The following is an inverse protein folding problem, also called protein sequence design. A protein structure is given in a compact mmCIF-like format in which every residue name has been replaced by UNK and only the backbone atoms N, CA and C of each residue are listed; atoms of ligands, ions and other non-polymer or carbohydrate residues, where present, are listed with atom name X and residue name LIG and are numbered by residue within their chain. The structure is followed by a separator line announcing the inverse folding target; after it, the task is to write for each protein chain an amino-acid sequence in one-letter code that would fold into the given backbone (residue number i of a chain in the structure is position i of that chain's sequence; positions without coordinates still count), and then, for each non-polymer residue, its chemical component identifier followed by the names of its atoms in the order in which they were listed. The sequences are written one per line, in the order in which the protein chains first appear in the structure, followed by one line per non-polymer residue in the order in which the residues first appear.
data_IF_821671717395
#
_entry.id   IF_821671717395
#
_cell.length_a   1.000
_cell.length_b   1.000
_cell.length_c   1.000
_cell.angle_alpha   90.00
_cell.angle_beta   90.00
_cell.angle_gamma   90.00
#
_symmetry.space_group_name_H-M   'P 1'
#
loop_
_entity.id
_entity.type
_entity.pdbx_description
1 polymer ?
#
# COMPACT_ATOMS: atom_id res chain seq x y z
N UNK A 1 -58.27 -261.17 64.09
CA UNK A 1 -58.45 -259.77 64.85
C UNK A 1 -56.90 -259.55 64.41
N UNK A 2 -56.80 -258.45 64.39
CA UNK A 2 -56.02 -256.97 64.09
C UNK A 2 -55.96 -255.93 62.90
N UNK A 3 -56.81 -254.61 63.90
CA UNK A 3 -57.18 -253.40 63.06
C UNK A 3 -56.52 -252.25 63.50
N UNK A 4 -55.12 -252.21 64.06
CA UNK A 4 -54.84 -251.08 65.12
C UNK A 4 -53.80 -250.38 64.58
N UNK A 5 -53.39 -250.81 63.80
CA UNK A 5 -52.20 -249.82 62.68
C UNK A 5 -51.92 -248.77 61.55
N UNK A 6 -53.11 -248.33 61.37
CA UNK A 6 -53.53 -248.05 60.13
C UNK A 6 -53.41 -246.51 60.65
N UNK A 7 -53.93 -245.82 62.24
CA UNK A 7 -54.10 -244.92 62.67
C UNK A 7 -52.63 -243.89 62.42
N UNK A 8 -51.97 -244.39 62.97
CA UNK A 8 -50.64 -243.01 62.98
C UNK A 8 -49.57 -243.48 61.65
N UNK A 9 -49.60 -243.91 60.91
CA UNK A 9 -48.41 -243.41 59.48
C UNK A 9 -49.49 -242.11 58.67
N UNK A 10 -50.75 -242.52 58.49
CA UNK A 10 -51.72 -241.26 58.04
C UNK A 10 -51.85 -239.51 58.67
N UNK A 11 -51.56 -240.16 60.39
CA UNK A 11 -51.39 -238.68 61.22
C UNK A 11 -49.83 -238.06 60.98
N UNK A 12 -48.86 -239.03 60.72
CA UNK A 12 -47.22 -238.37 60.34
C UNK A 12 -47.56 -237.71 58.71
N UNK A 13 -47.94 -237.99 57.47
CA UNK A 13 -48.62 -237.71 56.31
C UNK A 13 -49.11 -236.53 56.23
N UNK A 14 -50.27 -236.93 57.03
CA UNK A 14 -50.86 -235.12 57.38
C UNK A 14 -49.97 -234.20 57.72
N UNK A 15 -49.12 -234.19 58.68
CA UNK A 15 -47.91 -233.43 59.48
C UNK A 15 -46.85 -233.00 58.38
N UNK A 16 -46.48 -234.04 57.89
CA UNK A 16 -45.56 -233.84 57.27
C UNK A 16 -45.55 -232.98 55.49
N UNK A 17 -47.07 -233.31 55.22
CA UNK A 17 -47.78 -232.19 53.90
C UNK A 17 -47.99 -231.11 54.68
N UNK A 18 -48.70 -230.58 56.06
CA UNK A 18 -48.82 -229.60 56.35
C UNK A 18 -47.48 -229.02 56.26
N UNK A 19 -46.39 -229.40 57.11
CA UNK A 19 -44.96 -228.94 57.22
C UNK A 19 -44.58 -228.15 55.78
N UNK A 20 -44.37 -229.25 54.75
CA UNK A 20 -44.47 -229.17 53.60
C UNK A 20 -45.54 -227.77 52.62
N UNK A 21 -46.36 -227.70 52.91
CA UNK A 21 -47.28 -226.58 52.57
C UNK A 21 -46.77 -225.30 53.26
N UNK A 22 -46.53 -225.28 54.74
CA UNK A 22 -45.96 -224.46 55.42
C UNK A 22 -44.49 -223.51 54.81
N UNK A 23 -43.77 -225.00 54.80
CA UNK A 23 -42.27 -223.87 53.89
C UNK A 23 -42.71 -223.89 52.10
N UNK A 24 -43.45 -223.93 51.41
CA UNK A 24 -44.25 -223.72 50.07
C UNK A 24 -44.59 -222.27 50.56
N UNK A 25 -45.24 -221.95 51.51
CA UNK A 25 -46.47 -220.46 51.83
C UNK A 25 -44.58 -219.98 52.46
N UNK A 26 -44.26 -220.13 53.09
CA UNK A 26 -42.77 -219.18 53.59
C UNK A 26 -42.03 -219.25 52.04
N UNK A 27 -41.36 -219.88 51.54
CA UNK A 27 -41.23 -220.05 50.09
C UNK A 27 -41.34 -218.88 48.91
N UNK A 28 -42.61 -218.95 48.56
CA UNK A 28 -43.36 -218.17 48.37
C UNK A 28 -43.99 -217.18 48.54
N UNK A 29 -43.52 -216.60 50.11
CA UNK A 29 -43.54 -215.50 50.30
C UNK A 29 -42.24 -214.71 50.65
N UNK A 30 -41.26 -215.48 50.97
CA UNK A 30 -40.17 -215.26 50.30
C UNK A 30 -39.89 -214.14 49.16
N UNK A 31 -40.07 -215.17 48.02
CA UNK A 31 -40.01 -215.05 46.95
C UNK A 31 -40.96 -213.40 46.38
N UNK A 32 -42.50 -213.35 47.20
CA UNK A 32 -43.15 -211.96 47.16
C UNK A 32 -42.27 -210.96 47.72
N UNK A 33 -41.83 -211.06 48.64
CA UNK A 33 -40.76 -210.04 49.25
C UNK A 33 -39.40 -209.60 48.41
N UNK A 34 -38.58 -211.18 48.07
CA UNK A 34 -37.88 -210.70 47.04
C UNK A 34 -38.12 -209.66 45.86
N UNK A 35 -39.43 -210.35 45.02
CA UNK A 35 -39.67 -209.75 44.35
C UNK A 35 -40.17 -207.98 44.64
N UNK A 36 -40.77 -207.94 45.71
CA UNK A 36 -40.82 -207.14 46.24
C UNK A 36 -39.75 -205.60 46.72
N UNK A 37 -38.67 -206.26 47.25
CA UNK A 37 -37.00 -205.60 47.40
C UNK A 37 -36.70 -205.45 45.99
N UNK A 38 -36.54 -205.69 45.15
CA UNK A 38 -36.23 -205.68 43.88
C UNK A 38 -36.67 -204.78 42.73
N UNK A 39 -37.98 -204.70 43.05
CA UNK A 39 -38.83 -203.45 42.30
C UNK A 39 -38.42 -202.59 43.43
N UNK A 40 -38.39 -202.77 44.44
CA UNK A 40 -37.95 -201.11 45.42
C UNK A 40 -36.73 -200.81 44.96
N UNK A 41 -35.68 -201.89 44.91
CA UNK A 41 -34.09 -201.34 44.85
C UNK A 41 -34.37 -200.89 43.10
N UNK A 42 -35.08 -201.05 42.09
CA UNK A 42 -34.86 -201.19 40.84
C UNK A 42 -35.35 -199.37 40.49
N UNK A 43 -36.21 -199.00 41.38
CA UNK A 43 -37.17 -198.10 41.64
C UNK A 43 -36.19 -196.98 42.39
N UNK A 44 -35.88 -197.19 43.38
CA UNK A 44 -34.24 -196.59 43.87
C UNK A 44 -33.23 -196.16 43.28
N UNK A 45 -32.58 -197.28 42.42
CA UNK A 45 -31.42 -196.98 41.13
C UNK A 45 -32.38 -196.04 40.09
N UNK A 46 -33.72 -195.62 40.10
CA UNK A 46 -34.08 -195.09 39.13
C UNK A 46 -34.23 -193.63 39.47
N UNK A 47 -34.62 -193.26 40.50
CA UNK A 47 -34.52 -191.96 41.50
C UNK A 47 -32.79 -191.63 41.86
N UNK A 48 -31.86 -192.09 41.79
CA UNK A 48 -30.44 -192.18 41.95
C UNK A 48 -30.37 -191.63 40.80
N UNK A 49 -30.17 -192.20 39.64
CA UNK A 49 -29.99 -192.04 37.81
C UNK A 49 -30.93 -190.89 37.63
N UNK A 50 -31.97 -190.44 38.01
CA UNK A 50 -32.56 -189.52 37.95
C UNK A 50 -32.17 -188.48 38.49
N UNK A 51 -31.54 -188.10 39.83
CA UNK A 51 -31.27 -187.35 40.82
C UNK A 51 -29.67 -186.89 40.40
N UNK A 52 -28.88 -188.15 39.99
CA UNK A 52 -27.62 -187.70 39.34
C UNK A 52 -27.77 -186.98 37.69
N UNK A 53 -28.57 -187.09 37.02
CA UNK A 53 -28.51 -186.50 35.56
C UNK A 53 -29.65 -185.13 36.05
N UNK A 54 -30.68 -184.72 37.22
CA UNK A 54 -30.53 -183.47 38.10
C UNK A 54 -29.33 -183.09 38.62
N UNK A 55 -28.24 -183.61 39.48
CA UNK A 55 -27.35 -182.83 39.96
C UNK A 55 -26.35 -181.84 38.36
N UNK A 56 -26.30 -182.91 37.32
CA UNK A 56 -25.16 -182.61 35.83
C UNK A 56 -26.11 -181.67 35.74
N UNK A 57 -27.48 -181.74 35.57
CA UNK A 57 -28.21 -180.37 34.30
C UNK A 57 -28.09 -179.03 35.49
N UNK A 58 -28.21 -179.01 36.82
CA UNK A 58 -27.92 -178.07 37.64
C UNK A 58 -26.56 -177.31 37.79
N UNK A 59 -25.62 -178.50 37.88
CA UNK A 59 -24.20 -178.05 37.64
C UNK A 59 -24.12 -177.62 36.18
N UNK A 60 -24.20 -177.98 35.24
CA UNK A 60 -24.31 -177.35 33.91
C UNK A 60 -24.70 -176.00 33.84
N UNK A 61 -25.95 -176.01 34.20
CA UNK A 61 -26.79 -174.36 34.31
C UNK A 61 -26.01 -173.32 35.46
N UNK A 62 -25.42 -173.69 36.47
CA UNK A 62 -25.12 -172.94 37.39
C UNK A 62 -23.28 -172.95 36.90
N UNK A 63 -22.34 -173.55 35.65
CA UNK A 63 -21.19 -173.38 35.20
C UNK A 63 -21.84 -172.57 34.26
N UNK A 64 -22.51 -172.15 33.55
CA UNK A 64 -22.54 -171.82 32.18
C UNK A 64 -23.40 -170.57 32.69
N UNK A 65 -24.13 -170.17 33.72
CA UNK A 65 -24.57 -168.75 34.06
C UNK A 65 -23.18 -167.88 35.34
N UNK A 66 -22.32 -168.54 35.18
CA UNK A 66 -20.97 -168.25 35.81
C UNK A 66 -20.54 -167.63 34.91
N UNK A 67 -19.95 -168.45 33.55
CA UNK A 67 -19.33 -168.11 32.35
C UNK A 67 -20.37 -166.85 31.89
N UNK A 68 -21.27 -166.92 32.32
CA UNK A 68 -22.44 -165.52 31.26
C UNK A 68 -22.41 -164.00 32.30
N UNK A 69 -22.43 -164.25 33.78
CA UNK A 69 -22.20 -163.94 34.65
C UNK A 69 -20.49 -163.08 34.51
N UNK A 70 -19.55 -163.62 34.05
CA UNK A 70 -17.93 -163.29 33.49
C UNK A 70 -17.99 -162.38 32.71
N UNK A 71 -18.77 -162.82 31.52
CA UNK A 71 -18.39 -162.38 30.30
C UNK A 71 -19.45 -161.05 30.24
N UNK A 72 -20.43 -160.94 30.72
CA UNK A 72 -21.43 -159.94 31.14
C UNK A 72 -20.41 -158.71 32.18
N UNK A 73 -20.07 -158.89 32.72
CA UNK A 73 -18.94 -158.36 33.74
C UNK A 73 -17.54 -157.79 33.17
N UNK A 74 -16.90 -158.77 32.07
CA UNK A 74 -16.07 -158.23 31.42
C UNK A 74 -16.64 -157.21 29.97
N UNK A 75 -17.42 -157.39 29.61
CA UNK A 75 -18.23 -156.30 28.47
C UNK A 75 -18.62 -154.94 29.45
N UNK A 76 -19.11 -154.87 30.41
CA UNK A 76 -19.20 -153.82 31.38
C UNK A 76 -18.29 -153.05 31.90
N UNK A 77 -16.87 -153.85 32.48
CA UNK A 77 -15.62 -153.13 32.36
C UNK A 77 -14.67 -152.45 31.26
N UNK A 78 -14.90 -153.08 30.73
CA UNK A 78 -14.86 -152.57 28.97
C UNK A 78 -15.51 -151.39 28.71
N UNK A 79 -17.05 -151.16 28.75
CA UNK A 79 -17.85 -150.25 28.23
C UNK A 79 -17.52 -149.65 29.05
N UNK A 80 -17.36 -149.36 30.67
CA UNK A 80 -16.82 -147.86 31.87
C UNK A 80 -15.58 -147.28 31.46
N UNK A 81 -14.59 -148.14 31.17
CA UNK A 81 -12.90 -148.16 30.17
C UNK A 81 -13.30 -147.21 29.20
N UNK A 82 -14.38 -147.56 28.38
CA UNK A 82 -14.45 -146.50 27.12
C UNK A 82 -15.31 -145.35 27.72
N UNK A 83 -16.31 -145.59 28.04
CA UNK A 83 -17.04 -144.13 28.70
C UNK A 83 -16.22 -143.20 29.67
N UNK A 84 -15.10 -143.32 30.47
CA UNK A 84 -14.40 -143.01 30.82
C UNK A 84 -12.98 -142.35 29.79
N UNK A 85 -12.94 -143.41 28.67
CA UNK A 85 -11.96 -141.99 27.31
C UNK A 85 -12.98 -141.39 27.09
N UNK A 86 -13.96 -141.37 26.66
CA UNK A 86 -14.97 -140.90 26.01
C UNK A 86 -15.27 -139.68 26.65
N UNK A 87 -15.51 -139.49 28.02
CA UNK A 87 -15.72 -138.53 28.78
C UNK A 87 -13.92 -137.45 29.20
N UNK A 88 -12.93 -138.13 29.22
CA UNK A 88 -12.18 -137.47 29.12
C UNK A 88 -11.51 -136.75 27.98
N UNK A 89 -11.77 -137.24 26.89
CA UNK A 89 -11.93 -136.72 25.37
C UNK A 89 -12.70 -135.42 25.40
N UNK A 90 -13.54 -136.09 25.63
CA UNK A 90 -15.10 -135.10 25.84
C UNK A 90 -14.54 -134.08 26.88
N UNK A 91 -13.72 -133.84 27.78
CA UNK A 91 -13.32 -132.90 29.16
C UNK A 91 -12.48 -131.93 28.91
N UNK A 92 -11.14 -132.84 27.46
CA UNK A 92 -10.05 -132.28 26.76
C UNK A 92 -10.51 -131.26 25.72
N UNK A 93 -11.77 -131.18 25.25
CA UNK A 93 -12.31 -131.17 23.95
C UNK A 93 -13.04 -129.33 24.19
N UNK A 94 -13.43 -130.21 25.36
CA UNK A 94 -14.57 -129.04 26.03
C UNK A 94 -13.53 -127.74 26.51
N UNK A 95 -12.17 -128.39 26.98
CA UNK A 95 -11.37 -127.30 27.45
C UNK A 95 -10.53 -126.49 26.70
N UNK A 96 -10.42 -127.12 25.79
CA UNK A 96 -9.29 -126.41 24.47
C UNK A 96 -10.21 -125.05 24.18
N UNK A 97 -11.51 -125.09 23.50
CA UNK A 97 -11.57 -123.92 23.32
C UNK A 97 -11.34 -122.37 24.32
N UNK A 98 -11.25 -122.75 25.98
CA UNK A 98 -11.71 -121.83 26.61
C UNK A 98 -10.51 -121.14 26.62
N UNK A 99 -9.27 -121.70 26.28
CA UNK A 99 -7.68 -121.04 25.69
C UNK A 99 -7.61 -120.12 24.59
N UNK A 100 -8.42 -120.35 23.43
CA UNK A 100 -8.42 -119.01 22.96
C UNK A 100 -9.40 -117.84 22.65
N UNK A 101 -10.99 -118.51 23.39
CA UNK A 101 -11.28 -117.61 24.25
C UNK A 101 -10.87 -116.75 25.21
N UNK A 102 -9.76 -117.14 26.07
CA UNK A 102 -9.32 -116.29 27.13
C UNK A 102 -8.64 -115.13 26.07
N UNK A 103 -8.07 -115.54 25.16
CA UNK A 103 -6.93 -115.11 25.04
C UNK A 103 -7.23 -113.92 23.29
N UNK A 104 -8.35 -114.42 22.70
CA UNK A 104 -9.55 -113.34 21.63
C UNK A 104 -10.12 -112.53 23.28
N UNK A 105 -10.62 -112.52 24.54
CA UNK A 105 -10.72 -111.68 25.37
C UNK A 105 -9.45 -110.58 25.39
N UNK A 106 -8.62 -111.16 25.75
CA UNK A 106 -7.42 -110.43 25.88
C UNK A 106 -6.67 -109.19 25.02
N UNK A 107 -7.35 -109.82 23.57
CA UNK A 107 -6.30 -109.27 22.35
C UNK A 107 -8.12 -108.08 22.26
N UNK A 108 -8.91 -108.02 22.67
CA UNK A 108 -10.27 -107.02 22.38
C UNK A 108 -9.92 -106.31 23.36
N UNK A 109 -9.42 -106.36 24.80
CA UNK A 109 -9.44 -105.69 25.79
C UNK A 109 -8.00 -104.62 25.45
N UNK A 110 -6.92 -105.10 25.01
CA UNK A 110 -5.77 -104.48 24.07
C UNK A 110 -6.39 -103.32 23.19
N UNK A 111 -7.47 -103.70 22.28
CA UNK A 111 -7.87 -103.25 20.95
C UNK A 111 -8.96 -101.88 21.73
N UNK A 112 -9.50 -102.01 22.38
CA UNK A 112 -10.14 -101.09 23.75
C UNK A 112 -9.46 -100.38 24.01
N UNK A 113 -8.30 -100.39 24.69
CA UNK A 113 -7.18 -99.78 25.63
C UNK A 113 -6.85 -98.77 24.35
N UNK A 114 -5.95 -99.54 22.85
CA UNK A 114 -5.79 -98.63 21.66
C UNK A 114 -6.28 -98.02 21.21
N UNK A 115 -8.14 -98.05 21.25
CA UNK A 115 -9.02 -96.93 20.73
C UNK A 115 -9.29 -95.79 21.42
N UNK A 116 -9.05 -96.64 22.84
CA UNK A 116 -9.21 -95.08 23.76
C UNK A 116 -7.27 -94.26 24.26
N UNK A 117 -6.62 -94.54 24.02
CA UNK A 117 -5.40 -94.10 23.44
C UNK A 117 -5.12 -93.64 22.67
N UNK A 118 -5.76 -93.57 21.33
CA UNK A 118 -5.94 -93.18 19.62
C UNK A 118 -6.90 -92.32 19.99
N UNK A 119 -8.02 -92.32 20.44
CA UNK A 119 -8.76 -91.27 21.18
C UNK A 119 -8.56 -89.95 21.58
N UNK A 120 -7.81 -90.11 22.97
CA UNK A 120 -7.26 -89.40 23.55
C UNK A 120 -5.88 -88.51 23.02
N UNK A 121 -5.34 -89.32 21.88
CA UNK A 121 -4.23 -88.75 20.77
C UNK A 121 -5.09 -87.95 20.06
N UNK A 122 -6.17 -88.35 19.41
CA UNK A 122 -6.93 -87.32 18.44
C UNK A 122 -7.57 -85.79 18.86
N UNK A 123 -8.08 -85.78 20.19
CA UNK A 123 -8.22 -84.86 21.93
C UNK A 123 -6.71 -84.13 21.77
N UNK A 124 -5.54 -84.50 21.69
CA UNK A 124 -4.27 -83.44 21.82
C UNK A 124 -4.22 -82.81 20.68
N UNK A 125 -3.81 -83.81 19.24
CA UNK A 125 -3.89 -83.64 18.03
C UNK A 125 -4.86 -82.12 17.78
N UNK A 126 -6.20 -82.20 17.91
CA UNK A 126 -7.40 -81.32 17.16
C UNK A 126 -7.24 -80.05 18.45
N UNK A 127 -6.30 -79.83 19.68
CA UNK A 127 -5.96 -78.50 20.39
C UNK A 127 -4.67 -78.42 19.60
N UNK A 128 -3.62 -78.90 19.26
CA UNK A 128 -2.70 -78.50 18.98
C UNK A 128 -2.92 -77.88 17.24
N UNK A 129 -3.87 -78.44 16.34
CA UNK A 129 -4.53 -77.88 15.18
C UNK A 129 -5.14 -76.71 15.74
N UNK A 130 -5.64 -76.69 16.57
CA UNK A 130 -6.37 -75.39 16.79
C UNK A 130 -5.63 -74.06 17.08
N UNK A 131 -4.48 -74.17 18.21
CA UNK A 131 -3.24 -73.99 18.72
C UNK A 131 -3.04 -73.05 16.99
N UNK A 132 -2.86 -73.77 16.37
CA UNK A 132 -1.37 -73.59 15.26
C UNK A 132 -2.75 -72.88 14.68
N UNK A 133 -3.73 -72.89 14.36
CA UNK A 133 -4.47 -72.30 13.40
C UNK A 133 -4.96 -70.78 13.99
N UNK A 134 -4.96 -70.57 15.76
CA UNK A 134 -5.19 -69.36 16.07
C UNK A 134 -3.86 -68.58 16.00
N UNK A 135 -2.84 -69.13 16.05
CA UNK A 135 -1.01 -68.37 15.57
C UNK A 135 -0.87 -67.66 14.27
N UNK A 136 -2.17 -68.76 12.94
CA UNK A 136 -1.82 -68.39 11.75
C UNK A 136 -2.98 -67.17 11.64
N UNK A 137 -4.11 -67.04 12.50
CA UNK A 137 -4.90 -66.13 12.04
C UNK A 137 -4.37 -64.72 12.97
N UNK A 138 -3.45 -65.16 13.92
CA UNK A 138 -2.54 -63.53 14.34
C UNK A 138 -1.65 -63.10 13.75
N UNK A 139 -0.85 -64.04 13.53
CA UNK A 139 -0.01 -63.68 12.00
C UNK A 139 -0.37 -62.80 10.90
N UNK A 140 -1.72 -63.48 10.72
CA UNK A 140 -2.45 -62.87 9.04
C UNK A 140 -2.91 -61.46 9.98
N UNK A 141 -3.23 -61.52 11.04
CA UNK A 141 -3.46 -59.78 11.62
C UNK A 141 -2.18 -58.90 11.41
N UNK A 142 -0.91 -59.74 12.18
CA UNK A 142 0.16 -58.84 11.99
C UNK A 142 0.44 -58.22 10.37
N UNK A 143 0.66 -59.30 9.59
CA UNK A 143 0.95 -59.43 8.29
C UNK A 143 -0.43 -57.98 7.58
N UNK A 144 -1.74 -57.93 8.32
CA UNK A 144 -2.06 -56.78 7.51
C UNK A 144 -2.37 -55.58 7.97
N UNK A 145 -1.70 -55.64 9.30
CA UNK A 145 -1.34 -54.33 9.82
C UNK A 145 0.72 -53.87 9.06
N UNK A 146 0.52 -54.67 9.10
CA UNK A 146 2.32 -54.37 8.24
C UNK A 146 1.97 -53.91 6.71
N UNK A 147 0.96 -54.35 6.11
CA UNK A 147 0.52 -54.14 4.55
C UNK A 147 -0.44 -52.17 4.70
N UNK A 148 -0.52 -52.01 5.87
CA UNK A 148 -0.93 -50.99 6.55
C UNK A 148 0.22 -49.91 6.60
N UNK A 149 1.19 -50.33 7.90
CA UNK A 149 1.79 -48.95 7.25
C UNK A 149 3.39 -49.22 6.37
N UNK A 150 3.26 -49.86 5.20
CA UNK A 150 4.03 -50.02 3.96
C UNK A 150 3.12 -49.22 2.91
N UNK A 151 1.80 -48.98 3.15
CA UNK A 151 0.89 -47.95 2.42
C UNK A 151 1.45 -46.79 3.09
N UNK A 152 1.41 -46.62 4.14
CA UNK A 152 1.63 -45.07 5.09
C UNK A 152 3.34 -44.61 4.22
N UNK A 153 3.67 -45.59 4.74
CA UNK A 153 5.39 -45.09 4.50
C UNK A 153 5.43 -44.83 2.56
N UNK A 154 4.54 -45.80 2.20
CA UNK A 154 4.92 -45.17 0.57
C UNK A 154 4.12 -43.39 0.72
N UNK A 155 3.22 -43.42 1.53
CA UNK A 155 2.73 -42.35 0.93
C UNK A 155 3.59 -41.06 1.49
N UNK A 156 4.24 -41.30 2.34
CA UNK A 156 4.95 -40.43 3.40
C UNK A 156 6.01 -40.54 2.50
N UNK A 157 6.26 -41.34 1.94
CA UNK A 157 8.09 -41.14 0.82
C UNK A 157 7.30 -40.25 -0.43
N UNK A 158 6.36 -40.18 -0.89
CA UNK A 158 5.58 -39.74 -2.16
C UNK A 158 5.31 -38.12 -1.48
N UNK A 159 4.67 -38.10 0.22
CA UNK A 159 4.90 -36.37 0.35
C UNK A 159 6.39 -36.07 0.29
N UNK A 160 7.04 -36.61 0.58
CA UNK A 160 8.52 -36.16 0.92
C UNK A 160 8.82 -35.89 -0.86
N UNK A 161 9.33 -36.43 -1.68
CA UNK A 161 9.50 -36.43 -2.75
C UNK A 161 8.51 -34.72 -3.48
N UNK A 162 7.57 -34.91 -3.49
CA UNK A 162 6.61 -33.87 -3.73
C UNK A 162 7.36 -31.98 -3.28
N UNK A 163 7.38 -32.51 -2.00
CA UNK A 163 7.88 -31.20 -1.09
C UNK A 163 9.57 -30.76 -1.78
N UNK A 164 10.11 -32.13 -1.68
CA UNK A 164 11.69 -32.01 -2.28
C UNK A 164 11.48 -31.08 -4.05
N UNK A 165 10.67 -31.54 -4.69
CA UNK A 165 10.45 -30.64 -6.07
C UNK A 165 10.24 -29.22 -5.80
N UNK A 166 8.95 -29.31 -5.07
CA UNK A 166 8.73 -28.20 -4.79
C UNK A 166 9.94 -26.72 -4.10
N UNK A 167 10.42 -27.92 -3.30
CA UNK A 167 11.74 -26.81 -3.23
C UNK A 167 12.81 -26.33 -3.87
N UNK A 168 12.87 -27.34 -4.85
CA UNK A 168 14.07 -27.15 -6.21
C UNK A 168 13.65 -26.14 -6.79
N UNK A 169 12.23 -26.09 -7.53
CA UNK A 169 11.50 -25.26 -8.08
C UNK A 169 11.66 -23.60 -8.21
N UNK A 170 11.35 -23.63 -6.29
CA UNK A 170 11.76 -22.49 -5.66
C UNK A 170 12.71 -21.68 -5.17
N UNK A 171 13.68 -22.95 -5.48
CA UNK A 171 15.31 -22.53 -5.01
C UNK A 171 16.23 -22.20 -6.46
N UNK A 172 15.47 -22.94 -7.51
CA UNK A 172 15.53 -22.34 -9.13
C UNK A 172 15.38 -20.79 -9.31
N UNK A 173 14.18 -20.76 -8.94
CA UNK A 173 13.39 -19.18 -9.35
C UNK A 173 14.22 -18.49 -8.17
N UNK A 174 14.21 -18.37 -6.95
CA UNK A 174 15.28 -17.88 -6.28
C UNK A 174 16.76 -17.14 -7.06
N UNK A 175 17.05 -18.59 -7.03
CA UNK A 175 18.53 -18.49 -8.33
C UNK A 175 18.55 -17.48 -9.77
N UNK A 176 17.21 -17.20 -9.87
CA UNK A 176 16.70 -16.69 -11.49
C UNK A 176 16.85 -15.05 -10.47
N UNK A 177 15.99 -15.22 -9.49
CA UNK A 177 15.17 -13.43 -8.75
C UNK A 177 16.95 -12.56 -8.56
N UNK A 178 17.44 -13.25 -7.96
CA UNK A 178 19.52 -13.27 -7.62
C UNK A 178 20.31 -12.85 -8.53
N UNK A 179 19.94 -13.27 -9.64
CA UNK A 179 20.97 -13.35 -11.09
C UNK A 179 19.91 -12.05 -11.97
N UNK A 180 19.06 -11.75 -12.15
CA UNK A 180 18.13 -10.73 -12.37
C UNK A 180 18.62 -9.47 -11.26
N UNK A 181 18.24 -9.40 -10.21
CA UNK A 181 19.16 -8.55 -9.18
C UNK A 181 20.72 -7.81 -9.09
N UNK A 182 21.67 -8.88 -8.93
CA UNK A 182 22.82 -8.98 -9.74
C UNK A 182 23.24 -8.30 -10.81
N UNK A 183 22.28 -8.48 -11.70
CA UNK A 183 22.45 -7.78 -13.52
C UNK A 183 21.82 -6.16 -13.22
N UNK A 184 21.35 -6.27 -12.36
CA UNK A 184 20.33 -4.78 -12.16
C UNK A 184 21.29 -4.26 -11.65
N UNK A 185 21.49 -4.39 -10.55
CA UNK A 185 22.59 -3.88 -9.64
C UNK A 185 24.44 -3.35 -10.31
N UNK A 186 24.57 -4.63 -11.17
CA UNK A 186 25.71 -4.25 -12.35
C UNK A 186 25.14 -2.89 -13.56
N UNK A 187 23.98 -2.62 -13.95
CA UNK A 187 23.49 -1.68 -14.97
C UNK A 187 23.92 -0.29 -14.14
N UNK A 188 22.96 -0.48 -12.54
CA UNK A 188 23.10 0.65 -11.76
C UNK A 188 24.18 1.10 -11.49
N UNK A 189 25.42 0.27 -11.52
CA UNK A 189 26.84 0.92 -11.15
C UNK A 189 27.34 0.88 -12.59
N UNK A 190 26.97 0.80 -13.74
CA UNK A 190 27.57 1.12 -14.98
C UNK A 190 27.09 2.76 -15.07
N UNK A 191 25.91 2.89 -14.79
CA UNK A 191 25.00 4.08 -14.92
C UNK A 191 25.55 5.31 -13.87
N UNK A 192 25.70 4.63 -12.71
CA UNK A 192 26.27 5.79 -12.27
C UNK A 192 28.11 6.16 -12.11
N UNK A 193 28.37 5.07 -13.00
CA UNK A 193 29.83 5.54 -13.42
C UNK A 193 30.10 6.22 -14.46
N UNK A 194 29.26 6.71 -15.47
CA UNK A 194 28.81 7.42 -16.81
C UNK A 194 28.58 8.93 -16.04
N UNK A 195 27.50 8.35 -14.99
CA UNK A 195 27.14 9.79 -14.93
C UNK A 195 28.42 10.93 -13.61
N UNK A 196 29.08 9.63 -12.93
CA UNK A 196 30.37 10.39 -12.44
C UNK A 196 31.18 10.85 -13.45
N UNK A 197 31.35 10.48 -14.61
CA UNK A 197 32.06 11.01 -15.60
C UNK A 197 31.57 11.76 -16.29
N UNK A 198 30.56 12.34 -16.20
CA UNK A 198 30.17 13.27 -16.40
C UNK A 198 30.05 14.43 -16.02
N UNK A 199 29.78 14.35 -14.49
CA UNK A 199 29.79 15.37 -13.41
C UNK A 199 31.76 15.72 -13.55
N UNK A 200 32.11 14.77 -13.66
CA UNK A 200 33.76 15.10 -13.53
C UNK A 200 33.96 15.89 -14.85
N UNK A 201 33.73 15.80 -16.20
CA UNK A 201 33.97 16.33 -17.03
C UNK A 201 33.10 17.89 -17.30
N UNK A 202 32.14 18.35 -16.54
CA UNK A 202 31.17 19.82 -15.97
C UNK A 202 32.07 20.58 -15.48
N UNK A 203 32.87 19.44 -14.09
CA UNK A 203 33.68 20.29 -12.99
C UNK A 203 34.74 20.36 -13.91
N UNK A 204 35.47 19.99 -14.64
CA UNK A 204 36.24 20.40 -15.53
C UNK A 204 36.26 21.54 -16.77
N UNK A 205 34.92 21.74 -16.99
CA UNK A 205 34.72 22.38 -17.89
C UNK A 205 34.32 24.05 -16.57
N UNK A 206 34.08 24.13 -15.66
CA UNK A 206 33.89 25.00 -14.51
C UNK A 206 35.07 25.41 -14.24
N UNK A 207 36.15 24.67 -14.03
CA UNK A 207 37.68 24.58 -13.69
C UNK A 207 38.43 25.52 -14.85
N UNK A 208 38.54 24.94 -15.84
CA UNK A 208 38.87 25.99 -17.03
C UNK A 208 38.09 27.32 -17.28
N UNK A 209 36.70 27.37 -17.15
CA UNK A 209 36.63 28.34 -16.66
C UNK A 209 36.35 29.81 -16.00
N UNK A 210 37.18 29.24 -14.51
CA UNK A 210 37.35 30.18 -13.80
C UNK A 210 38.64 30.32 -13.90
N UNK A 211 39.65 29.27 -14.35
CA UNK A 211 40.80 29.59 -14.75
C UNK A 211 40.97 30.91 -15.94
N UNK A 212 40.42 30.86 -16.80
CA UNK A 212 39.90 31.97 -17.76
C UNK A 212 39.47 33.42 -17.42
N UNK A 213 38.68 33.13 -16.13
CA UNK A 213 38.25 34.54 -15.40
C UNK A 213 39.53 35.20 -14.68
N UNK A 214 40.36 33.97 -14.08
CA UNK A 214 41.30 34.69 -13.25
C UNK A 214 42.10 35.50 -13.94
N UNK A 215 42.32 34.62 -15.79
CA UNK A 215 43.40 35.25 -16.31
C UNK A 215 42.67 36.53 -16.92
N UNK A 216 41.40 37.03 -17.29
CA UNK A 216 40.97 38.26 -17.53
C UNK A 216 41.07 38.95 -16.52
N UNK A 217 41.02 38.79 -15.13
CA UNK A 217 41.43 39.44 -13.81
C UNK A 217 42.74 39.95 -13.72
N UNK A 218 43.51 39.48 -13.89
CA UNK A 218 45.09 39.49 -14.42
C UNK A 218 45.41 40.75 -15.43
N UNK A 219 44.47 40.43 -16.63
CA UNK A 219 44.94 41.53 -17.74
C UNK A 219 44.30 42.52 -17.42
N UNK A 220 43.14 42.82 -16.84
CA UNK A 220 42.19 44.50 -16.47
C UNK A 220 43.27 44.45 -15.24
N UNK A 221 43.48 44.05 -13.94
CA UNK A 221 44.76 44.43 -13.23
C UNK A 221 46.00 44.72 -13.51
N UNK A 222 46.64 44.55 -14.60
CA UNK A 222 47.25 44.70 -15.33
C UNK A 222 47.41 45.99 -15.97
N UNK A 223 45.97 46.46 -16.35
CA UNK A 223 45.48 47.90 -17.27
C UNK A 223 45.25 48.44 -16.49
N UNK A 224 44.70 48.39 -15.04
CA UNK A 224 44.05 49.38 -13.74
C UNK A 224 45.76 50.10 -13.35
N UNK A 225 47.22 49.02 -13.75
CA UNK A 225 48.24 49.53 -13.49
C UNK A 225 48.63 50.60 -14.17
N UNK A 226 48.11 50.82 -15.53
CA UNK A 226 48.52 51.43 -16.77
C UNK A 226 48.15 53.19 -16.72
N UNK A 227 46.84 52.94 -15.68
CA UNK A 227 46.08 54.21 -16.21
C UNK A 227 46.85 55.39 -15.08
N UNK A 228 47.71 55.26 -14.45
CA UNK A 228 48.92 56.40 -13.19
C UNK A 228 48.97 57.67 -14.21
N UNK A 229 50.07 57.06 -15.46
CA UNK A 229 51.11 58.15 -16.06
C UNK A 229 49.60 58.62 -16.79
N UNK A 230 48.38 58.01 -17.17
CA UNK A 230 47.53 58.98 -18.04
C UNK A 230 47.24 59.83 -17.37
N UNK A 231 46.81 59.69 -16.14
CA UNK A 231 46.03 60.95 -14.44
C UNK A 231 46.92 62.08 -14.72
N UNK A 232 48.52 61.78 -14.47
CA UNK A 232 49.56 62.72 -14.07
C UNK A 232 49.74 63.75 -15.55
N UNK A 233 49.86 63.20 -16.61
CA UNK A 233 49.36 63.63 -17.95
C UNK A 233 48.42 64.92 -17.95
N UNK A 234 47.46 64.38 -17.59
CA UNK A 234 45.81 65.07 -17.75
C UNK A 234 46.58 66.39 -16.32
N UNK A 235 46.76 66.45 -14.97
CA UNK A 235 47.21 66.87 -13.96
C UNK A 235 48.44 68.24 -15.05
N UNK A 236 49.20 67.74 -15.77
CA UNK A 236 50.00 68.84 -15.80
C UNK A 236 49.49 69.79 -17.19
N UNK A 237 48.51 69.19 -17.95
CA UNK A 237 47.81 70.55 -18.96
C UNK A 237 46.97 71.37 -18.01
N UNK A 238 45.87 70.27 -16.97
CA UNK A 238 45.17 71.22 -15.99
C UNK A 238 45.91 72.37 -15.52
N UNK A 239 47.10 72.30 -14.93
CA UNK A 239 48.02 73.12 -14.11
C UNK A 239 48.73 74.44 -14.57
N UNK A 240 49.26 73.74 -16.15
CA UNK A 240 49.05 74.44 -17.06
C UNK A 240 48.14 75.76 -17.53
N UNK A 241 46.76 75.24 -18.14
CA UNK A 241 45.40 76.09 -18.20
C UNK A 241 45.70 77.18 -17.18
N UNK A 242 45.62 76.43 -16.11
CA UNK A 242 45.61 77.18 -15.17
C UNK A 242 46.44 78.62 -14.66
N UNK A 243 47.43 78.12 -15.00
CA UNK A 243 49.04 79.43 -15.60
C UNK A 243 49.01 80.10 -16.38
N UNK A 244 48.00 79.54 -17.53
CA UNK A 244 47.69 80.64 -18.36
C UNK A 244 46.43 81.29 -18.37
N UNK A 245 45.41 81.23 -17.27
CA UNK A 245 44.17 81.66 -17.24
C UNK A 245 44.82 83.26 -16.20
N UNK A 246 45.54 82.67 -15.00
CA UNK A 246 46.26 84.00 -14.37
C UNK A 246 46.61 84.97 -14.98
N UNK A 247 47.28 84.56 -15.93
CA UNK A 247 48.04 85.45 -16.96
C UNK A 247 47.21 86.72 -18.00
N UNK A 248 46.06 85.89 -18.60
CA UNK A 248 45.30 86.69 -18.93
C UNK A 248 44.42 87.47 -18.20
N UNK A 249 44.03 87.33 -17.14
CA UNK A 249 43.20 87.62 -16.07
C UNK A 249 44.15 89.03 -15.63
N UNK A 250 45.55 88.69 -15.77
CA UNK A 250 46.75 90.07 -14.94
C UNK A 250 46.61 90.78 -16.64
N UNK A 251 46.75 90.56 -17.54
CA UNK A 251 46.87 91.18 -18.94
C UNK A 251 46.07 91.96 -19.28
N UNK A 252 44.37 91.38 -18.49
CA UNK A 252 43.33 91.98 -18.91
C UNK A 252 43.20 93.17 -17.37
N UNK A 253 43.55 93.00 -16.32
CA UNK A 253 43.17 94.08 -15.33
C UNK A 253 44.38 95.20 -15.58
N UNK A 254 45.64 95.04 -16.25
CA UNK A 254 46.35 95.92 -16.65
C UNK A 254 45.92 96.65 -17.50
N UNK A 255 44.97 95.87 -18.72
CA UNK A 255 44.56 96.93 -19.79
C UNK A 255 43.15 97.51 -19.25
N UNK A 256 42.89 97.89 -18.09
CA UNK A 256 41.98 98.21 -17.78
C UNK A 256 42.09 99.14 -17.11
N UNK A 257 43.28 99.11 -16.39
CA UNK A 257 43.56 100.47 -15.13
C UNK A 257 44.02 101.31 -16.42
N UNK A 258 44.94 100.92 -17.66
CA UNK A 258 45.08 102.05 -18.78
C UNK A 258 43.92 102.37 -19.84
N UNK A 259 43.07 101.79 -19.53
CA UNK A 259 41.52 102.57 -19.91
C UNK A 259 40.95 103.39 -19.23
N UNK A 260 41.03 102.89 -17.65
CA UNK A 260 41.09 103.96 -16.71
C UNK A 260 41.40 105.24 -16.50
N UNK A 261 42.46 105.08 -16.50
CA UNK A 261 43.52 106.44 -16.63
C UNK A 261 43.22 107.54 -17.99
N UNK A 262 43.43 106.45 -18.98
CA UNK A 262 42.41 106.93 -20.26
C UNK A 262 41.23 108.03 -20.29
N UNK A 263 40.28 107.17 -19.73
CA UNK A 263 38.77 108.00 -19.49
C UNK A 263 39.02 109.00 -18.26
N UNK A 264 39.57 109.14 -17.40
CA UNK A 264 40.22 110.35 -16.60
C UNK A 264 40.84 111.70 -17.41
N UNK A 265 41.79 110.93 -17.53
CA UNK A 265 42.71 112.02 -19.12
C UNK A 265 41.80 112.71 -19.87
N UNK A 266 40.64 112.20 -20.51
CA UNK A 266 39.71 112.37 -21.52
C UNK A 266 39.19 113.72 -20.65
N UNK A 267 38.12 113.17 -19.73
CA UNK A 267 37.46 113.54 -18.65
C UNK A 267 37.99 114.86 -18.25
N UNK A 268 39.16 114.75 -17.38
CA UNK A 268 39.55 116.78 -17.22
C UNK A 268 39.94 117.34 -18.31
N UNK A 269 40.40 116.65 -19.53
CA UNK A 269 40.48 117.79 -20.94
C UNK A 269 38.90 118.14 -21.32
N UNK A 270 37.86 117.20 -20.95
CA UNK A 270 36.47 118.19 -21.17
C UNK A 270 36.08 118.73 -20.12
N UNK A 271 36.48 118.54 -18.99
CA UNK A 271 36.53 119.64 -17.63
C UNK A 271 36.89 120.98 -17.96
N UNK A 272 37.84 120.83 -18.74
CA UNK A 272 38.98 121.64 -18.50
C UNK A 272 38.44 122.71 -20.18
N UNK A 273 37.76 122.06 -20.97
CA UNK A 273 37.12 122.50 -22.11
C UNK A 273 35.75 123.45 -22.07
N UNK A 274 34.59 122.58 -21.06
CA UNK A 274 33.65 123.21 -20.21
C UNK A 274 34.24 124.89 -19.58
N UNK A 275 35.10 124.17 -19.19
CA UNK A 275 35.92 125.70 -18.13
C UNK A 275 35.95 126.80 -19.26
N UNK A 276 36.67 126.83 -20.04
CA UNK A 276 37.18 127.73 -21.20
C UNK A 276 35.69 128.34 -21.93
N UNK A 277 35.26 126.93 -22.16
CA UNK A 277 33.68 127.56 -22.95
C UNK A 277 32.85 128.27 -21.96
N UNK A 278 32.27 128.29 -20.81
CA UNK A 278 32.44 128.77 -19.43
C UNK A 278 33.06 130.17 -19.41
N UNK A 279 34.52 130.26 -19.13
CA UNK A 279 34.87 131.56 -19.41
C UNK A 279 34.04 132.60 -20.71
N UNK A 280 34.22 132.07 -21.94
CA UNK A 280 33.59 132.64 -22.79
C UNK A 280 32.58 132.61 -22.97
N UNK A 281 31.36 132.36 -22.81
CA UNK A 281 30.06 132.61 -22.71
C UNK A 281 29.85 133.46 -21.36
N UNK A 282 30.54 133.29 -20.26
CA UNK A 282 30.37 134.33 -18.74
C UNK A 282 31.03 135.74 -19.38
N UNK A 283 32.13 135.66 -19.88
CA UNK A 283 32.59 137.19 -20.89
C UNK A 283 31.61 137.92 -21.69
N UNK A 284 31.36 137.27 -22.64
CA UNK A 284 30.04 137.69 -23.64
C UNK A 284 29.10 137.91 -23.17
N UNK A 285 28.10 137.02 -22.09
CA UNK A 285 27.59 137.10 -21.53
C UNK A 285 27.40 138.54 -20.76
N UNK A 286 28.48 139.07 -19.73
CA UNK A 286 28.63 140.07 -19.04
C UNK A 286 28.76 141.47 -20.24
N UNK A 287 29.48 141.19 -21.16
CA UNK A 287 29.88 141.91 -22.23
C UNK A 287 28.06 142.31 -22.71
N UNK A 288 28.01 141.67 -22.96
CA UNK A 288 26.12 141.88 -23.69
C UNK A 288 24.82 142.54 -22.93
N UNK A 289 25.04 142.00 -21.21
CA UNK A 289 24.17 142.53 -20.31
C UNK A 289 24.70 143.87 -20.34
N UNK A 290 25.83 144.20 -20.27
CA UNK A 290 26.13 145.68 -19.86
C UNK A 290 26.03 146.39 -20.86
N UNK A 291 25.91 146.07 -22.39
CA UNK A 291 25.28 146.77 -23.22
C UNK A 291 23.74 146.55 -23.11
N UNK A 292 22.94 146.07 -22.48
CA UNK A 292 21.77 145.64 -22.95
C UNK A 292 21.17 146.95 -21.45
N UNK A 293 21.82 146.99 -20.43
CA UNK A 293 21.48 148.10 -19.19
C UNK A 293 22.04 149.60 -19.85
N UNK A 294 22.92 149.63 -20.46
CA UNK A 294 23.17 151.09 -21.42
C UNK A 294 22.64 151.30 -22.33
N UNK A 295 21.98 150.12 -23.09
CA UNK A 295 20.34 150.77 -23.78
C UNK A 295 18.93 150.81 -23.50
N UNK A 296 18.86 150.01 -22.59
CA UNK A 296 17.62 150.39 -21.42
C UNK A 296 17.80 151.41 -20.47
N UNK A 297 19.04 152.38 -20.28
CA UNK A 297 19.05 153.56 -19.34
C UNK A 297 19.02 154.54 -20.44
N UNK A 298 19.37 154.53 -21.94
CA UNK A 298 19.40 155.45 -23.34
C UNK A 298 17.88 155.06 -23.18
N UNK A 299 17.23 154.67 -23.45
CA UNK A 299 16.09 153.99 -23.70
C UNK A 299 15.01 155.03 -23.03
N UNK A 300 15.12 154.73 -21.53
CA UNK A 300 14.48 155.62 -20.32
C UNK A 300 14.90 157.38 -20.56
N UNK A 301 16.28 157.48 -21.06
CA UNK A 301 16.38 159.07 -21.34
C UNK A 301 15.68 159.55 -22.39
N UNK A 302 15.52 158.58 -23.49
CA UNK A 302 14.88 159.12 -24.70
C UNK A 302 13.35 159.47 -24.43
N UNK A 303 12.68 158.20 -23.91
CA UNK A 303 11.43 158.37 -23.36
C UNK A 303 11.11 159.44 -22.28
N UNK A 304 11.68 160.17 -21.51
CA UNK A 304 11.59 161.58 -20.60
C UNK A 304 11.73 162.77 -21.51
N UNK A 305 12.80 162.58 -22.84
CA UNK A 305 12.50 163.57 -23.34
C UNK A 305 11.58 163.42 -24.25
N UNK A 306 11.40 162.44 -25.02
CA UNK A 306 10.22 162.45 -25.72
C UNK A 306 9.08 162.69 -25.03
N UNK A 307 8.59 162.70 -23.42
CA UNK A 307 7.43 163.14 -23.12
C UNK A 307 7.77 164.68 -22.68
N UNK A 308 8.74 165.04 -22.44
CA UNK A 308 9.20 166.84 -22.54
C UNK A 308 8.94 167.47 -23.81
N UNK A 309 9.21 166.95 -24.99
CA UNK A 309 8.95 167.22 -25.98
C UNK A 309 7.72 167.30 -26.49
N UNK A 310 7.28 166.08 -26.15
CA UNK A 310 5.37 166.14 -26.22
C UNK A 310 4.67 167.38 -25.61
N UNK A 311 5.13 167.70 -24.51
CA UNK A 311 4.16 168.48 -23.49
C UNK A 311 4.84 169.84 -23.84
N UNK A 312 6.01 169.95 -24.69
CA UNK A 312 6.46 171.49 -25.05
C UNK A 312 5.79 171.94 -26.70
N UNK A 313 5.74 170.29 -27.23
CA UNK A 313 4.62 170.82 -28.04
C UNK A 313 3.53 171.36 -28.21
N UNK A 314 2.66 170.52 -27.31
CA UNK A 314 1.11 171.44 -26.92
C UNK A 314 1.58 172.55 -26.12
N UNK A 315 2.09 173.11 -25.49
CA UNK A 315 2.44 174.49 -25.17
C UNK A 315 2.69 175.44 -26.13
N UNK A 316 3.85 174.62 -27.34
CA UNK A 316 3.98 175.61 -28.51
C UNK A 316 2.53 176.11 -29.30
N UNK A 317 2.01 174.92 -29.51
CA UNK A 317 0.89 175.05 -30.36
C UNK A 317 -0.67 176.15 -29.86
N UNK A 318 -0.43 176.03 -28.52
CA UNK A 318 -1.28 176.63 -27.36
C UNK A 318 -1.09 178.36 -27.93
N UNK A 319 -0.19 178.48 -27.80
CA UNK A 319 1.04 179.70 -27.92
C UNK A 319 0.42 180.30 -28.98
N UNK A 320 0.86 179.38 -30.43
CA UNK A 320 0.64 179.75 -31.83
C UNK A 320 -0.67 180.22 -32.46
N UNK A 321 -1.49 178.89 -31.49
CA UNK A 321 -3.16 179.56 -32.52
C UNK A 321 -3.39 180.43 -31.29
N UNK A 322 -2.75 181.11 -30.40
CA UNK A 322 -3.14 182.55 -29.76
C UNK A 322 -2.28 183.50 -30.29
N UNK A 323 -0.85 183.49 -31.12
CA UNK A 323 -0.54 184.45 -31.65
C UNK A 323 -1.27 185.21 -33.10
N UNK A 324 -1.47 183.61 -33.58
CA UNK A 324 -2.59 184.03 -34.71
C UNK A 324 -3.29 184.71 -34.88
N UNK A 325 -4.46 184.75 -33.44
CA UNK A 325 -5.77 185.45 -33.39
C UNK A 325 -5.27 186.96 -33.12
N UNK A 326 -4.16 187.26 -32.78
CA UNK A 326 -3.25 188.72 -32.37
C UNK A 326 -2.94 189.53 -33.48
N UNK A 327 -2.08 188.45 -34.89
CA UNK A 327 -2.10 189.07 -36.04
C UNK A 327 -2.90 188.99 -37.02
N UNK A 328 -4.26 188.20 -36.99
CA UNK A 328 -5.04 188.62 -37.40
C UNK A 328 -5.97 190.69 -36.70
N UNK A 329 -5.68 190.42 -35.72
CA UNK A 329 -6.60 191.75 -35.49
C UNK A 329 -6.01 192.73 -36.31
N UNK A 330 -4.54 192.95 -36.08
CA UNK A 330 -3.43 193.89 -36.64
C UNK A 330 -3.69 193.42 -38.22
N UNK A 331 -3.81 193.00 -38.96
CA UNK A 331 -4.76 192.55 -40.24
C UNK A 331 -5.58 192.86 -40.35
N UNK A 332 -6.74 193.53 -39.64
CA UNK A 332 -8.22 194.02 -39.44
C UNK A 332 -7.48 195.41 -38.91
N UNK A 333 -6.81 195.63 -38.02
CA UNK A 333 -6.17 197.06 -38.10
C UNK A 333 -5.78 198.09 -39.10
N UNK A 334 -5.03 197.13 -39.74
CA UNK A 334 -3.72 197.63 -40.91
C UNK A 334 -4.93 198.16 -42.00
N UNK A 335 -5.97 196.90 -42.19
CA UNK A 335 -6.82 197.35 -43.50
C UNK A 335 -7.86 198.53 -42.68
N UNK A 336 -8.23 198.48 -41.89
CA UNK A 336 -9.34 199.60 -41.54
C UNK A 336 -8.47 200.98 -41.47
N UNK A 337 -7.11 200.81 -41.38
CA UNK A 337 -6.21 202.72 -41.27
C UNK A 337 -6.05 202.68 -42.85
N UNK A 338 -5.68 201.81 -43.49
CA UNK A 338 -5.59 202.10 -45.04
C UNK A 338 -6.90 202.22 -45.59
N UNK A 339 -7.71 201.66 -45.61
CA UNK A 339 -9.48 201.59 -46.07
C UNK A 339 -9.86 203.30 -45.43
N UNK A 340 -9.21 204.00 -44.27
CA UNK A 340 -9.59 204.99 -43.84
C UNK A 340 -8.38 205.77 -44.79
N UNK A 341 -7.53 206.04 -45.01
CA UNK A 341 -6.55 206.49 -45.71
C UNK A 341 -7.32 206.82 -47.44
N UNK A 342 -7.84 205.54 -47.54
CA UNK A 342 -8.21 205.28 -49.03
C UNK A 342 -10.05 206.02 -49.00
N UNK A 343 -10.81 206.15 -47.52
CA UNK A 343 -11.92 206.87 -47.66
C UNK A 343 -11.87 208.12 -46.81
N UNK A 344 -9.95 209.08 -47.10
CA UNK A 344 -9.79 210.44 -46.90
C UNK A 344 -9.75 210.63 -48.15
N UNK A 345 -8.78 209.66 -49.60
CA UNK A 345 -9.32 210.01 -50.31
C UNK A 345 -10.27 210.29 -51.42
N UNK A 346 -11.08 209.34 -50.74
CA UNK A 346 -12.30 208.56 -51.88
C UNK A 346 -13.55 209.71 -50.54
N UNK A 347 -13.34 210.12 -49.49
CA UNK A 347 -14.09 211.36 -48.94
C UNK A 347 -14.31 212.34 -49.26
N UNK A 348 -13.36 212.41 -49.50
CA UNK A 348 -12.86 213.89 -50.84
C UNK A 348 -13.37 213.63 -51.98
N UNK A 349 -13.84 212.28 -52.01
CA UNK A 349 -14.69 212.28 -52.93
C UNK A 349 -16.43 211.59 -53.03
N UNK A 350 -16.90 211.80 -51.24
CA UNK A 350 -17.82 210.96 -50.96
C UNK A 350 -18.36 210.72 -49.48
N UNK A 351 -19.09 210.30 -48.43
CA UNK A 351 -19.84 209.99 -46.51
C UNK A 351 -20.33 208.60 -46.30
N UNK A 352 -20.92 207.00 -45.41
CA UNK A 352 -21.46 205.52 -45.26
C UNK A 352 -21.20 203.83 -44.45
N UNK A 353 -21.64 202.66 -43.63
CA UNK A 353 -22.06 200.52 -43.03
C UNK A 353 -22.91 199.09 -42.50
N UNK A 354 -22.89 197.56 -41.84
CA UNK A 354 -23.34 196.37 -41.13
C UNK A 354 -23.19 193.97 -40.19
N UNK A 355 -23.90 192.85 -39.83
CA UNK A 355 -23.69 191.20 -38.64
C UNK A 355 -24.64 189.64 -38.34
N UNK A 356 -24.88 188.17 -37.54
CA UNK A 356 -25.22 186.15 -37.14
C UNK A 356 -25.67 184.60 -36.19
N UNK A 357 -25.76 183.03 -35.46
CA UNK A 357 -26.53 181.69 -34.67
C UNK A 357 -26.76 179.89 -34.60
N UNK A 358 -27.33 178.66 -33.82
CA UNK A 358 -27.26 176.51 -32.92
C UNK A 358 -28.13 174.86 -32.13
N UNK A 359 -28.05 173.83 -31.64
CA UNK A 359 -28.73 171.86 -30.84
C UNK A 359 -28.69 169.98 -30.52
N UNK A 360 -29.19 168.87 -29.41
CA UNK A 360 -29.37 167.01 -29.19
C UNK A 360 -30.38 165.46 -28.00
N UNK A 361 -30.25 163.62 -27.87
CA UNK A 361 -31.02 162.49 -27.19
C UNK A 361 -30.75 160.26 -26.40
N UNK A 362 -31.37 159.25 -25.67
CA UNK A 362 -31.36 157.33 -24.82
C UNK A 362 -31.78 156.08 -24.07
N UNK A 363 -32.47 154.35 -24.11
CA UNK A 363 -33.04 152.70 -22.96
C UNK A 363 -33.24 150.98 -22.94
N UNK A 364 -33.88 149.67 -21.95
CA UNK A 364 -33.83 147.52 -21.79
C UNK A 364 -34.28 146.16 -20.67
N UNK A 365 -34.76 144.57 -20.26
CA UNK A 365 -34.94 142.83 -19.47
C UNK A 365 -35.73 141.21 -19.01
N UNK A 366 -35.84 139.80 -18.32
CA UNK A 366 -35.86 138.29 -17.43
C UNK A 366 -36.91 136.58 -16.82
N UNK A 367 -36.70 135.52 -16.48
CA UNK A 367 -37.65 132.87 -15.80
C UNK A 367 -37.25 131.44 -15.18
N UNK A 368 -38.04 129.95 -14.44
CA UNK A 368 -38.09 128.05 -14.21
C UNK A 368 -39.02 126.97 -13.13
N UNK A 369 -39.02 125.13 -13.24
CA UNK A 369 -39.70 124.11 -11.93
C UNK A 369 -39.57 121.76 -11.86
N UNK A 370 -40.26 120.40 -10.33
CA UNK A 370 -40.73 118.86 -10.15
C UNK A 370 -41.04 117.12 -9.47
N UNK A 371 -41.71 115.61 -9.29
CA UNK A 371 -41.57 114.04 -7.97
C UNK A 371 -42.03 112.19 -8.22
N UNK A 372 -42.55 110.81 -7.35
CA UNK A 372 -42.94 109.21 -6.68
C UNK A 372 -43.64 107.42 -5.58
N UNK A 373 -43.52 105.86 -5.26
CA UNK A 373 -43.87 104.50 -4.60
C UNK A 373 -43.48 102.54 -4.71
N UNK A 374 -44.63 101.65 -5.26
CA UNK A 374 -44.89 100.30 -5.87
C UNK A 374 -45.34 100.05 -7.37
N UNK A 375 -44.40 98.96 -8.08
CA UNK A 375 -44.81 98.49 -9.02
C UNK A 375 -44.29 99.08 -10.86
N UNK A 376 -44.65 98.51 -11.22
CA UNK A 376 -44.48 98.82 -13.12
C UNK A 376 -45.14 99.91 -13.79
N UNK A 377 -44.66 100.44 -15.12
CA UNK A 377 -43.31 100.36 -16.32
C UNK A 377 -43.37 101.53 -16.95
N UNK A 378 -41.82 101.17 -18.08
CA UNK A 378 -42.04 101.52 -19.08
C UNK A 378 -41.56 102.87 -19.92
N UNK A 379 -40.68 102.72 -21.09
CA UNK A 379 -40.72 103.76 -21.97
C UNK A 379 -39.55 104.71 -22.60
N UNK A 380 -38.79 104.79 -23.94
CA UNK A 380 -38.72 106.18 -24.58
C UNK A 380 -37.37 106.57 -24.05
N UNK A 381 -36.83 107.73 -24.71
CA UNK A 381 -35.82 107.19 -26.38
C UNK A 381 -34.56 107.90 -26.83
N UNK A 382 -34.07 107.19 -27.88
CA UNK A 382 -33.42 108.09 -28.71
C UNK A 382 -32.04 108.93 -29.05
N UNK A 383 -31.49 108.68 -29.65
CA UNK A 383 -30.41 108.98 -30.26
C UNK A 383 -29.32 110.10 -29.87
N UNK A 384 -27.71 109.68 -30.26
CA UNK A 384 -26.99 109.32 -31.03
C UNK A 384 -26.54 110.29 -31.90
N UNK A 385 -25.54 110.42 -32.00
CA UNK A 385 -24.59 110.44 -33.39
C UNK A 385 -23.10 110.27 -32.85
N UNK A 386 -22.34 109.45 -33.95
CA UNK A 386 -21.60 109.84 -34.87
C UNK A 386 -20.53 110.42 -35.48
N UNK A 387 -19.25 110.50 -35.73
CA UNK A 387 -18.43 110.72 -36.88
C UNK A 387 -17.81 112.00 -36.64
N UNK A 388 -16.66 112.12 -37.37
CA UNK A 388 -15.99 111.63 -38.65
C UNK A 388 -14.25 112.03 -38.46
N UNK A 389 -13.54 111.10 -39.46
CA UNK A 389 -12.38 111.81 -39.70
C UNK A 389 -11.16 112.86 -39.12
N UNK A 390 -10.03 112.67 -39.26
CA UNK A 390 -9.06 112.77 -40.24
C UNK A 390 -8.83 114.70 -40.51
N UNK A 391 -7.59 114.77 -40.46
CA UNK A 391 -6.33 115.56 -41.37
C UNK A 391 -4.91 114.48 -41.20
#
# INVERSE_FOLDING_TARGET
MEAGRSYREDDTLKRGEAQIYQLQQQVDELRRLLREQMARQNSMEEYLKQGQTAIVTVRDQVDKQTAEFHQAFQVRVLEEHRIKQELAELQVRSNEPIKPLRELRSQINQLFEQRRREGEQVGIDKQAVEKVAAMSRDTQSHIGRLDGHIKDLREAVKITANAQEFYQRELERLMEIIHNWEGSVRRLGEEFREEIKGLRAEVQLFTNRIARLEDLQRQDSARIEEFPPVFDVLRQEDERIMANVVRTEKVYNERVAVIQDRIEEIRQQTETQFFNINQLFSGQADSDNVRFIQLDDRIRITDAIVQDIQLRIEQIRQVSEAELAEVYKLQEAVIATSLEHAQAEYDMVRQFRAKTQAQGLEGRRSGRNRRSRQEFPRDMDDHSNQDDTLI
#
